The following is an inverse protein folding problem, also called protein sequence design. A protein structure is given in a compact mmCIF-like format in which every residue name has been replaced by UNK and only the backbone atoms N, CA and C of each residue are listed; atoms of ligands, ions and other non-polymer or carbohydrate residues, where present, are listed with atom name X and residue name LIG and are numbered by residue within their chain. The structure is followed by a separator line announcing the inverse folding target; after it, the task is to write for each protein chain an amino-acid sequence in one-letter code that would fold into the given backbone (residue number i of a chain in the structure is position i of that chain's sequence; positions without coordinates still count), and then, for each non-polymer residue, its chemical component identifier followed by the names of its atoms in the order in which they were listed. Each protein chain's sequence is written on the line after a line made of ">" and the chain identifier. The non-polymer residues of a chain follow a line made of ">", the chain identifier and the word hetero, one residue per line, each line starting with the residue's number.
data_IF_081624233993
#
_entry.id   IF_081624233993
#
_cell.length_a   1.000
_cell.length_b   1.000
_cell.length_c   1.000
_cell.angle_alpha   90.00
_cell.angle_beta   90.00
_cell.angle_gamma   90.00
#
_symmetry.space_group_name_H-M   'P 1'
#
loop_
_entity.id
_entity.type
_entity.pdbx_description
1 polymer ?
#
# COMPACT_ATOMS: atom_id res chain seq x y z
N UNK A 1 -39.79 -28.98 58.98
CA UNK A 1 -38.55 -28.51 58.77
C UNK A 1 -38.44 -28.51 57.48
N UNK A 2 -37.32 -27.88 57.57
CA UNK A 2 -36.85 -27.44 55.78
C UNK A 2 -36.65 -28.16 54.72
N UNK A 3 -37.09 -27.87 53.42
CA UNK A 3 -36.78 -28.39 52.11
C UNK A 3 -35.53 -27.67 51.63
N UNK A 4 -34.71 -28.68 51.03
CA UNK A 4 -33.67 -27.87 50.16
C UNK A 4 -33.97 -28.26 49.04
N UNK A 5 -33.91 -27.03 47.89
CA UNK A 5 -34.92 -27.17 46.73
C UNK A 5 -33.23 -26.39 46.07
N UNK A 6 -32.72 -27.85 45.08
CA UNK A 6 -32.05 -27.36 44.82
C UNK A 6 -32.23 -26.74 43.43
N UNK A 7 -30.71 -25.90 43.17
CA UNK A 7 -30.79 -25.07 42.17
C UNK A 7 -30.22 -25.58 40.69
N UNK A 8 -31.27 -25.85 40.11
CA UNK A 8 -31.10 -25.61 38.86
C UNK A 8 -30.73 -25.03 38.03
N UNK A 9 -28.97 -24.68 37.49
CA UNK A 9 -28.82 -23.52 36.68
C UNK A 9 -29.16 -24.20 35.41
N UNK A 10 -30.29 -23.41 34.78
CA UNK A 10 -30.57 -23.30 33.36
C UNK A 10 -29.60 -23.32 32.46
N UNK A 11 -29.11 -24.29 31.89
CA UNK A 11 -28.33 -24.22 30.34
C UNK A 11 -28.28 -22.72 29.79
N UNK A 12 -29.50 -22.41 29.49
CA UNK A 12 -29.91 -21.13 28.57
C UNK A 12 -28.95 -19.57 28.99
N UNK A 13 -29.20 -19.83 30.02
CA UNK A 13 -27.97 -18.49 30.38
C UNK A 13 -26.72 -18.15 30.52
N UNK A 14 -25.79 -19.17 30.60
CA UNK A 14 -24.39 -19.29 30.02
C UNK A 14 -24.15 -18.88 28.47
N UNK A 15 -24.86 -19.29 27.56
CA UNK A 15 -24.94 -19.85 26.32
C UNK A 15 -25.52 -18.04 25.70
N UNK A 16 -25.62 -17.20 26.22
CA UNK A 16 -26.02 -15.77 25.76
C UNK A 16 -24.79 -14.18 26.33
N UNK A 17 -24.51 -15.14 27.57
CA UNK A 17 -22.86 -14.53 27.82
C UNK A 17 -21.75 -14.61 26.83
N UNK A 18 -21.59 -16.23 26.47
CA UNK A 18 -20.64 -16.09 25.40
C UNK A 18 -20.51 -15.55 23.66
N UNK A 19 -21.70 -16.00 23.11
CA UNK A 19 -22.17 -15.31 22.41
C UNK A 19 -22.11 -14.01 22.04
N UNK A 20 -22.71 -13.46 22.92
CA UNK A 20 -22.20 -11.90 23.51
C UNK A 20 -20.87 -11.06 23.37
N UNK A 21 -20.32 -11.82 23.62
CA UNK A 21 -18.32 -11.76 24.09
C UNK A 21 -18.13 -11.77 23.00
N UNK A 22 -18.32 -13.19 21.96
CA UNK A 22 -17.78 -13.36 20.38
C UNK A 22 -18.06 -12.47 19.56
N UNK A 23 -19.35 -12.25 19.76
CA UNK A 23 -19.63 -10.78 18.65
C UNK A 23 -19.63 -9.60 18.83
N UNK A 24 -19.42 -9.35 20.19
CA UNK A 24 -18.77 -7.89 20.43
C UNK A 24 -17.07 -7.75 20.24
N UNK A 25 -16.66 -8.58 20.62
CA UNK A 25 -14.89 -8.88 20.17
C UNK A 25 -14.76 -8.61 18.55
N UNK A 26 -15.44 -9.65 17.81
CA UNK A 26 -15.36 -9.55 16.60
C UNK A 26 -16.01 -8.26 15.77
N UNK A 27 -16.87 -7.39 16.52
CA UNK A 27 -17.03 -6.19 16.28
C UNK A 27 -16.25 -5.00 16.51
N UNK A 28 -15.57 -5.15 17.39
CA UNK A 28 -14.12 -4.55 18.04
C UNK A 28 -13.35 -4.65 17.16
N UNK A 29 -12.68 -6.13 16.61
CA UNK A 29 -11.81 -6.15 15.91
C UNK A 29 -12.05 -5.15 14.37
N UNK A 30 -13.04 -5.35 13.83
CA UNK A 30 -13.35 -4.86 12.81
C UNK A 30 -13.25 -3.33 12.84
N UNK A 31 -13.95 -2.80 13.66
CA UNK A 31 -13.88 -1.47 14.47
C UNK A 31 -12.34 -0.71 14.31
N UNK A 32 -11.34 -1.67 15.61
CA UNK A 32 -10.02 -1.08 15.17
C UNK A 32 -9.23 -1.73 14.02
N UNK A 33 -9.61 -2.43 13.61
CA UNK A 33 -8.95 -2.77 11.89
C UNK A 33 -9.52 -1.49 10.96
N UNK A 34 -10.83 -1.21 10.95
CA UNK A 34 -10.92 -0.14 10.17
C UNK A 34 -10.28 1.41 11.00
N UNK A 35 -10.32 1.71 12.31
CA UNK A 35 -9.13 2.49 13.01
C UNK A 35 -7.99 2.71 13.04
N UNK A 36 -7.12 1.58 12.75
CA UNK A 36 -5.92 1.40 12.67
C UNK A 36 -5.93 1.78 10.83
N UNK A 37 -6.56 0.92 9.98
CA UNK A 37 -6.33 1.56 8.58
C UNK A 37 -6.55 2.81 8.35
N UNK A 38 -7.97 3.55 8.95
CA UNK A 38 -8.08 5.12 9.07
C UNK A 38 -6.57 5.53 9.68
N UNK A 39 -6.34 5.17 10.75
CA UNK A 39 -5.13 6.20 11.61
C UNK A 39 -3.70 5.73 10.49
N UNK A 40 -3.58 4.56 10.04
CA UNK A 40 -2.41 4.10 9.08
C UNK A 40 -2.69 4.87 7.95
N UNK A 41 -3.78 5.25 7.09
CA UNK A 41 -4.32 6.30 5.97
C UNK A 41 -3.65 8.05 6.66
N UNK A 42 -4.19 7.93 7.99
CA UNK A 42 -4.22 9.22 7.94
C UNK A 42 -2.71 10.01 8.48
N UNK A 43 -1.94 9.07 8.92
CA UNK A 43 -0.69 8.65 9.43
C UNK A 43 0.74 9.23 8.11
N UNK A 44 -0.33 8.28 7.00
CA UNK A 44 0.68 8.21 5.95
C UNK A 44 0.24 9.91 4.92
N UNK A 45 -0.58 10.22 5.42
CA UNK A 45 -1.22 11.68 4.95
C UNK A 45 -0.88 12.92 5.24
N UNK A 46 -0.19 12.56 6.64
CA UNK A 46 0.09 13.64 7.76
C UNK A 46 1.96 13.69 7.97
N UNK A 47 2.27 12.54 7.67
CA UNK A 47 3.83 12.16 7.96
C UNK A 47 4.14 11.02 6.66
N UNK A 48 4.05 12.08 5.28
CA UNK A 48 4.82 11.83 3.96
C UNK A 48 5.90 11.03 3.91
N UNK A 49 6.80 11.18 4.97
CA UNK A 49 8.28 10.85 4.81
C UNK A 49 8.39 9.31 4.25
N UNK A 50 9.29 8.92 4.50
CA UNK A 50 9.73 7.58 4.50
C UNK A 50 9.64 6.65 4.78
N UNK A 51 8.21 6.72 6.17
CA UNK A 51 7.27 5.36 5.97
C UNK A 51 6.13 5.80 5.22
N UNK A 52 5.86 6.92 4.60
CA UNK A 52 4.91 6.88 3.44
C UNK A 52 5.46 5.85 2.39
N UNK A 53 6.56 6.27 1.58
CA UNK A 53 7.62 4.98 1.04
C UNK A 53 7.37 3.95 1.35
N UNK A 54 7.96 3.53 2.69
CA UNK A 54 7.86 2.29 2.96
C UNK A 54 6.31 1.27 2.90
N UNK A 55 4.99 2.21 3.01
CA UNK A 55 3.96 1.87 3.72
C UNK A 55 2.96 1.52 2.21
N UNK A 56 3.89 2.12 0.93
CA UNK A 56 2.80 1.84 -0.08
C UNK A 56 3.52 0.99 -0.79
N UNK A 57 2.29 0.30 -0.86
CA UNK A 57 2.38 -1.05 -1.54
C UNK A 57 2.64 -0.54 -2.86
N UNK A 58 2.36 -0.23 -3.87
CA UNK A 58 2.31 0.16 -5.28
C UNK A 58 4.13 0.27 -5.78
N UNK A 59 4.71 0.99 -4.81
CA UNK A 59 6.49 0.61 -4.72
C UNK A 59 7.07 -0.64 -4.45
N UNK A 60 6.43 -2.04 -4.12
CA UNK A 60 6.73 -3.05 -3.44
C UNK A 60 6.90 -3.56 -5.11
N UNK A 61 7.69 -4.42 -5.34
CA UNK A 61 8.40 -5.03 -6.62
C UNK A 61 7.16 -6.35 -6.37
N UNK A 62 7.03 -6.92 -5.40
CA UNK A 62 6.11 -7.67 -5.50
C UNK A 62 4.46 -7.89 -5.34
N UNK A 63 4.15 -6.42 -5.57
CA UNK A 63 2.83 -6.19 -5.66
C UNK A 63 1.95 -6.72 -7.29
N UNK A 64 2.62 -6.45 -7.86
CA UNK A 64 1.88 -7.02 -9.13
C UNK A 64 1.98 -8.22 -9.27
N UNK A 65 2.58 -9.71 -8.50
CA UNK A 65 2.64 -10.58 -8.39
C UNK A 65 1.55 -10.79 -7.27
N UNK A 66 1.10 -9.97 -6.35
CA UNK A 66 0.07 -10.79 -5.46
C UNK A 66 -1.12 -10.22 -6.25
N UNK A 67 -1.22 -9.19 -6.71
CA UNK A 67 -2.31 -8.79 -7.42
C UNK A 67 -2.42 -9.59 -8.33
N UNK A 68 -1.98 -10.40 -9.14
CA UNK A 68 -1.98 -11.12 -10.16
C UNK A 68 -2.40 -12.59 -9.13
N UNK A 69 -1.83 -13.08 -7.97
CA UNK A 69 -1.75 -14.58 -7.29
C UNK A 69 -3.51 -14.52 -6.90
N UNK A 70 -3.96 -13.01 -6.75
CA UNK A 70 -5.41 -12.83 -5.63
C UNK A 70 -6.39 -12.94 -6.56
N UNK A 71 -6.20 -12.70 -7.97
CA UNK A 71 -7.31 -12.58 -8.72
C UNK A 71 -7.49 -13.38 -9.84
N UNK A 72 -8.57 -13.74 -10.09
CA UNK A 72 -8.98 -14.40 -11.82
C UNK A 72 -9.16 -13.63 -12.73
N UNK A 73 -9.30 -12.41 -12.74
CA UNK A 73 -9.56 -11.62 -13.36
C UNK A 73 -8.63 -10.71 -14.45
N UNK A 74 -8.90 -10.55 -15.88
CA UNK A 74 -7.89 -9.97 -16.68
C UNK A 74 -7.43 -8.53 -16.68
N UNK A 75 -6.39 -8.59 -15.67
CA UNK A 75 -5.33 -7.31 -15.47
C UNK A 75 -4.97 -6.00 -16.25
N UNK A 76 -5.45 -5.03 -16.51
CA UNK A 76 -4.78 -4.65 -17.59
C UNK A 76 -3.09 -4.05 -17.19
N UNK A 77 -1.85 -4.27 -17.62
CA UNK A 77 -1.13 -4.21 -17.45
C UNK A 77 -0.37 -3.34 -18.48
N UNK A 78 1.09 -2.91 -17.81
CA UNK A 78 2.05 -2.28 -18.61
C UNK A 78 2.92 -3.72 -19.84
N UNK A 79 3.26 -3.27 -21.38
CA UNK A 79 4.07 -3.88 -21.82
C UNK A 79 5.60 -3.74 -21.15
N UNK A 80 6.14 -5.23 -20.99
CA UNK A 80 7.60 -4.96 -20.50
C UNK A 80 8.59 -3.94 -21.29
N UNK A 81 8.55 -3.75 -22.23
CA UNK A 81 9.19 -2.66 -22.99
C UNK A 81 9.04 -1.13 -22.31
N UNK A 82 7.29 -1.32 -22.00
CA UNK A 82 7.49 0.09 -21.36
C UNK A 82 7.46 0.07 -19.63
N UNK A 83 7.37 -0.68 -19.14
CA UNK A 83 7.99 -0.26 -17.95
C UNK A 83 9.57 -0.15 -17.95
N UNK A 84 9.94 -1.17 -18.85
CA UNK A 84 11.60 -0.58 -18.53
C UNK A 84 12.38 0.42 -19.39
N UNK A 85 11.43 0.95 -20.18
CA UNK A 85 11.59 2.73 -20.81
C UNK A 85 11.38 3.54 -19.41
N UNK A 86 10.15 3.56 -18.95
CA UNK A 86 9.85 4.26 -17.49
C UNK A 86 11.05 3.96 -16.28
N UNK A 87 11.02 2.81 -16.51
CA UNK A 87 12.25 2.60 -15.42
C UNK A 87 13.57 3.64 -15.65
N UNK A 88 13.85 3.79 -17.05
CA UNK A 88 15.31 3.95 -17.45
C UNK A 88 14.82 5.66 -17.34
N UNK A 89 13.99 6.10 -17.89
CA UNK A 89 13.54 7.72 -17.56
C UNK A 89 13.45 7.94 -16.43
N UNK A 90 13.12 7.21 -15.02
CA UNK A 90 13.19 7.63 -13.76
C UNK A 90 15.07 7.86 -13.39
N UNK A 91 15.53 6.75 -13.58
CA UNK A 91 16.85 6.10 -13.56
C UNK A 91 17.48 8.17 -14.11
N UNK A 92 17.44 8.32 -15.23
CA UNK A 92 18.33 9.58 -15.96
C UNK A 92 17.65 10.74 -14.93
N UNK A 93 16.45 10.95 -14.52
CA UNK A 93 16.20 11.50 -13.31
C UNK A 93 17.00 11.84 -12.57
N UNK A 94 17.82 11.05 -11.59
CA UNK A 94 18.50 11.21 -10.02
C UNK A 94 19.60 11.50 -11.27
N UNK A 95 20.38 12.62 -10.50
CA UNK A 95 21.52 12.87 -11.25
C UNK A 95 22.87 13.99 -10.42
N UNK A 96 23.37 13.93 -10.69
CA UNK A 96 24.83 14.39 -9.40
C UNK A 96 24.60 15.65 -9.04
N UNK A 97 24.82 16.01 -7.86
CA UNK A 97 24.51 17.73 -7.12
C UNK A 97 25.14 18.54 -8.22
N UNK A 98 26.50 18.22 -8.81
CA UNK A 98 27.18 18.76 -9.79
C UNK A 98 27.25 19.15 -11.22
N UNK A 99 25.58 18.58 -11.12
CA UNK A 99 24.85 18.20 -12.45
C UNK A 99 23.69 19.42 -12.56
N UNK A 100 23.48 19.67 -11.75
CA UNK A 100 22.48 21.03 -10.84
C UNK A 100 20.97 19.98 -10.48
N UNK A 101 21.63 18.72 -9.48
CA UNK A 101 20.62 18.60 -8.88
C UNK A 101 19.76 17.33 -10.08
N UNK A 102 18.79 16.88 -9.10
CA UNK A 102 17.97 15.57 -9.95
C UNK A 102 17.12 16.42 -11.00
N UNK A 103 16.40 15.63 -11.90
CA UNK A 103 15.32 16.36 -12.67
C UNK A 103 14.13 15.55 -11.87
N UNK A 104 13.43 15.76 -10.79
CA UNK A 104 12.48 15.81 -10.14
C UNK A 104 11.11 15.54 -10.48
N UNK A 105 10.44 17.00 -11.68
CA UNK A 105 9.60 16.94 -12.29
C UNK A 105 9.54 15.51 -13.70
N UNK A 106 10.89 15.32 -14.34
CA UNK A 106 10.44 14.10 -15.17
C UNK A 106 10.36 12.76 -14.37
N UNK A 107 10.85 12.76 -13.01
CA UNK A 107 10.41 11.59 -12.28
C UNK A 107 8.88 11.85 -12.37
N UNK A 108 8.47 12.48 -11.63
CA UNK A 108 6.66 13.43 -11.37
C UNK A 108 5.79 12.50 -12.78
N UNK A 109 6.58 13.17 -13.98
CA UNK A 109 5.96 13.10 -15.21
C UNK A 109 5.92 11.71 -15.75
N UNK A 110 6.39 10.59 -15.35
CA UNK A 110 6.35 9.60 -15.68
C UNK A 110 5.41 8.67 -14.86
N UNK A 111 5.10 9.22 -13.45
CA UNK A 111 4.55 8.71 -11.98
C UNK A 111 3.06 9.38 -12.92
N UNK A 112 2.62 10.46 -13.44
CA UNK A 112 1.40 11.06 -13.55
C UNK A 112 0.83 10.27 -14.76
N UNK A 113 2.18 9.38 -15.59
CA UNK A 113 1.23 8.80 -17.10
C UNK A 113 0.90 7.27 -16.42
N UNK A 114 1.31 6.81 -15.68
CA UNK A 114 0.90 5.38 -14.47
C UNK A 114 -0.75 5.74 -14.12
N UNK A 115 -1.56 4.49 -14.64
CA UNK A 115 -3.19 4.30 -15.02
C UNK A 115 -3.33 3.81 -13.73
N UNK A 116 -2.79 3.24 -12.96
CA UNK A 116 -3.10 2.31 -11.89
C UNK A 116 -1.53 1.85 -11.18
N UNK A 117 -1.92 1.39 -9.63
CA UNK A 117 -0.79 0.91 -8.58
C UNK A 117 -0.30 -0.15 -9.06
N UNK A 118 -0.79 -1.21 -9.85
CA UNK A 118 0.08 -2.24 -10.52
C UNK A 118 0.59 -1.76 -11.81
N UNK A 119 0.35 -0.78 -12.67
CA UNK A 119 1.65 -0.53 -12.87
C UNK A 119 2.68 0.20 -12.45
N UNK A 120 2.49 0.91 -11.56
CA UNK A 120 4.08 1.79 -10.40
C UNK A 120 4.57 0.56 -9.88
N UNK A 121 4.01 -0.71 -9.58
CA UNK A 121 4.71 -2.00 -9.42
C UNK A 121 5.42 -2.20 -10.10
N UNK A 122 4.47 -3.12 -11.53
CA UNK A 122 5.75 -3.15 -12.87
C UNK A 122 7.27 -1.76 -13.01
N UNK A 123 6.46 -0.68 -12.80
CA UNK A 123 8.38 -0.04 -13.41
C UNK A 123 9.05 0.19 -12.11
N UNK A 124 8.75 -0.18 -10.87
CA UNK A 124 9.48 -0.36 -9.40
C UNK A 124 10.35 -1.58 -10.15
N UNK A 125 9.81 -2.96 -10.78
CA UNK A 125 10.26 -3.89 -10.69
C UNK A 125 11.11 -3.96 -11.50
N UNK A 126 10.43 -3.04 -13.07
CA UNK A 126 11.47 -3.16 -13.77
C UNK A 126 12.53 -2.06 -13.53
N UNK A 127 12.98 -1.50 -12.85
CA UNK A 127 13.98 -0.24 -12.33
C UNK A 127 14.95 -1.17 -11.27
N UNK A 128 14.45 -2.20 -10.39
CA UNK A 128 15.24 -3.13 -10.01
C UNK A 128 16.08 -3.72 -10.71
N UNK A 129 15.61 -4.76 -12.11
CA UNK A 129 15.76 -5.69 -12.98
C UNK A 129 17.03 -4.68 -13.37
N UNK A 130 16.66 -3.51 -14.11
CA UNK A 130 17.59 -2.59 -14.96
C UNK A 130 19.14 -2.33 -14.20
N UNK A 131 18.49 -1.02 -13.02
CA UNK A 131 19.62 -0.88 -12.31
C UNK A 131 20.30 -1.39 -11.13
N UNK A 132 19.83 -2.66 -10.90
CA UNK A 132 19.83 -3.32 -9.46
C UNK A 132 20.19 -2.42 -8.49
N UNK A 133 18.79 -1.34 -8.54
CA UNK A 133 18.49 -0.80 -7.14
C UNK A 133 17.05 -0.48 -7.01
N UNK A 134 16.87 -0.35 -6.11
CA UNK A 134 15.19 -0.36 -5.44
C UNK A 134 15.23 0.97 -5.46
N UNK A 135 13.57 1.07 -6.29
CA UNK A 135 12.81 2.59 -6.76
C UNK A 135 12.49 3.35 -5.16
N UNK A 136 11.91 2.37 -4.64
CA UNK A 136 11.53 3.05 -3.25
C UNK A 136 12.88 3.98 -2.77
N UNK A 137 13.90 2.78 -2.53
CA UNK A 137 14.98 3.57 -1.84
C UNK A 137 16.07 4.79 -2.46
N UNK A 138 15.65 5.30 -3.66
CA UNK A 138 16.60 5.63 -4.72
C UNK A 138 15.37 7.15 -4.56
N UNK A 139 14.58 7.11 -4.41
CA UNK A 139 13.26 7.47 -4.00
C UNK A 139 13.21 8.58 -2.44
N UNK A 140 13.81 7.63 -1.97
CA UNK A 140 14.18 8.24 -0.43
C UNK A 140 15.82 8.80 -0.20
N UNK A 141 16.54 8.74 -1.38
CA UNK A 141 18.15 8.78 -0.86
C UNK A 141 18.47 10.27 -1.96
N UNK A 142 17.26 10.75 -2.53
CA UNK A 142 17.43 11.18 -3.66
C UNK A 142 16.44 12.67 -2.94
N UNK A 143 14.95 12.13 -2.86
CA UNK A 143 13.97 13.10 -2.62
C UNK A 143 13.72 14.22 -1.29
N UNK A 144 13.93 15.23 -1.11
CA UNK A 144 13.16 15.78 0.13
C UNK A 144 11.76 15.40 0.46
N UNK A 145 11.32 15.79 1.87
CA UNK A 145 9.82 15.42 1.86
C UNK A 145 8.87 16.10 1.41
N UNK A 146 9.14 17.23 0.67
CA UNK A 146 7.92 17.80 -0.41
C UNK A 146 8.08 16.90 -1.46
N UNK A 147 9.01 16.54 -1.91
CA UNK A 147 9.67 15.90 -3.33
C UNK A 147 8.73 14.70 -2.96
N UNK A 148 9.08 13.44 -2.10
CA UNK A 148 8.39 12.31 -1.60
C UNK A 148 6.90 12.38 -1.95
N UNK A 149 6.03 13.54 -0.87
CA UNK A 149 4.75 14.12 -0.83
C UNK A 149 4.24 14.32 -2.12
N UNK A 150 4.65 14.79 -3.09
CA UNK A 150 4.63 14.75 -4.49
C UNK A 150 4.25 13.58 -5.49
N UNK A 151 5.38 12.85 -5.03
CA UNK A 151 4.82 11.35 -5.61
C UNK A 151 4.09 10.64 -5.07
N UNK A 152 3.99 10.34 -3.43
CA UNK A 152 3.08 9.73 -3.02
C UNK A 152 1.47 10.57 -2.98
N UNK A 153 1.76 11.75 -3.47
CA UNK A 153 0.28 12.38 -4.04
C UNK A 153 -0.31 11.94 -5.21
N UNK A 154 0.25 11.64 -6.43
CA UNK A 154 0.51 11.13 -7.56
C UNK A 154 -0.21 9.79 -7.63
N UNK A 155 0.55 8.73 -6.57
CA UNK A 155 0.29 7.58 -6.59
C UNK A 155 -0.75 7.39 -5.63
N UNK A 156 -1.51 7.92 -4.72
CA UNK A 156 -2.36 7.71 -4.27
C UNK A 156 -3.71 7.69 -4.59
N UNK A 157 -3.90 8.43 -5.76
CA UNK A 157 -4.99 9.03 -6.66
C UNK A 157 -5.29 7.74 -7.54
N UNK A 158 -3.81 6.64 -8.00
CA UNK A 158 -4.47 6.21 -8.76
C UNK A 158 -5.10 4.80 -8.36
N UNK A 159 -6.06 4.11 -9.20
CA UNK A 159 -6.84 3.00 -8.35
C UNK A 159 -5.72 1.36 -8.04
N UNK A 160 -6.07 0.98 -7.65
CA UNK A 160 -5.25 -0.35 -7.06
C UNK A 160 -5.07 -1.05 -8.34
N UNK A 161 -5.83 -1.59 -9.09
CA UNK A 161 -5.25 -1.93 -10.49
C UNK A 161 -6.66 -1.98 -11.45
N UNK A 162 -6.71 -2.24 -12.56
CA UNK A 162 -7.58 -1.88 -13.80
C UNK A 162 -7.98 -3.40 -14.26
N UNK A 163 -9.38 -3.42 -14.85
CA UNK A 163 -9.71 -4.77 -15.65
C UNK A 163 -9.96 -4.60 -17.05
N UNK A 164 -9.83 -5.49 -17.85
CA UNK A 164 -10.72 -5.49 -19.20
C UNK A 164 -11.93 -5.76 -19.02
#
# INVERSE_FOLDING_TARGET
>A
MKKVVGLQITAGTVGLILIGTTYMTLRNKKRNKLASSLLGELSKSLNPDSKGLESSAALDVKYVDRVFNSRSGKIIVLKKSTATRYANEIHKGFRPWYRGGDLEENIYAVFRNLKDKVQVSQVAKAYQREHKLNLRDQLKDHFDRSEIKTVLGIISRLPKYRTV
#
